data_IF_059734725888
#
_entry.id   IF_059734725888
#
_cell.length_a   1.000
_cell.length_b   1.000
_cell.length_c   1.000
_cell.angle_alpha   90.00
_cell.angle_beta   90.00
_cell.angle_gamma   90.00
#
_symmetry.space_group_name_H-M   'P 1'
#
loop_
_entity.id
_entity.type
_entity.pdbx_description
1 polymer ?
#
# COMPACT_ATOMS: atom_id res chain seq x y z
N UNK A 1 -0.35 18.02 -0.12
CA UNK A 1 -1.24 16.74 0.11
C UNK A 1 -0.49 15.53 1.19
N UNK A 2 -0.66 15.04 1.40
CA UNK A 2 0.00 13.76 2.36
C UNK A 2 -0.68 12.28 1.97
N UNK A 3 0.09 11.71 1.43
CA UNK A 3 0.38 10.20 0.81
C UNK A 3 0.61 9.45 2.07
N UNK A 4 0.41 8.12 2.09
CA UNK A 4 0.95 6.67 2.57
C UNK A 4 1.27 5.93 1.53
N UNK A 5 2.73 5.18 1.51
CA UNK A 5 2.90 3.84 0.56
C UNK A 5 2.42 2.42 0.87
N UNK A 6 1.93 1.74 0.34
CA UNK A 6 1.91 0.73 0.96
C UNK A 6 1.87 -0.36 -0.08
N UNK A 7 3.13 -1.23 0.47
CA UNK A 7 3.66 -2.09 -0.43
C UNK A 7 3.27 -3.17 -0.82
N UNK A 8 2.49 -3.88 0.02
CA UNK A 8 1.86 -5.08 0.00
C UNK A 8 0.18 -5.30 -1.09
N UNK A 9 0.22 -5.73 -1.80
CA UNK A 9 -0.92 -6.00 -2.22
C UNK A 9 -2.04 -5.84 -1.31
N UNK A 10 -2.16 -7.40 -0.82
CA UNK A 10 -3.21 -7.77 -0.03
C UNK A 10 -3.20 -6.46 1.13
N UNK A 11 -2.93 -5.78 1.67
CA UNK A 11 -3.18 -4.74 2.68
C UNK A 11 -3.73 -3.32 1.73
N UNK A 12 -2.87 -3.45 0.44
CA UNK A 12 -4.12 -2.40 -0.84
C UNK A 12 -5.26 -2.78 -1.15
N UNK A 13 -5.28 -4.33 -0.93
CA UNK A 13 -7.41 -4.74 -1.46
C UNK A 13 -7.95 -4.19 -0.15
N UNK A 14 -7.40 -4.66 1.21
CA UNK A 14 -8.19 -4.48 1.99
C UNK A 14 -8.56 -2.78 2.58
N UNK A 15 -7.45 -2.25 2.46
CA UNK A 15 -7.81 -0.77 2.16
C UNK A 15 -8.93 -0.32 1.42
N UNK A 16 -8.76 -0.49 0.95
CA UNK A 16 -9.74 -0.60 -0.87
C UNK A 16 -10.96 -0.52 -0.03
N UNK A 17 -11.20 -1.87 0.36
CA UNK A 17 -12.84 -2.51 0.61
C UNK A 17 -13.40 -1.28 1.96
N UNK A 18 -11.95 -0.90 2.82
CA UNK A 18 -12.17 -0.35 3.75
C UNK A 18 -12.91 1.60 3.57
N UNK A 19 -12.87 1.44 2.09
CA UNK A 19 -13.27 3.37 1.50
C UNK A 19 -11.91 3.65 1.23
N UNK A 20 -10.85 3.43 1.84
CA UNK A 20 -9.30 4.71 1.09
C UNK A 20 -9.94 4.39 -0.02
N UNK A 21 -9.16 5.72 -0.78
CA UNK A 21 -8.58 5.85 -1.84
C UNK A 21 -7.61 5.78 -2.44
N UNK A 22 -7.12 5.10 -3.33
CA UNK A 22 -5.83 4.98 -3.86
C UNK A 22 -5.64 6.11 -5.28
N UNK A 23 -4.46 7.27 -4.47
CA UNK A 23 -4.11 8.60 -5.47
C UNK A 23 -3.46 8.05 -7.03
N UNK A 24 -2.18 6.71 -6.84
CA UNK A 24 -1.42 7.03 -7.82
C UNK A 24 -1.00 5.10 -7.51
N UNK A 25 -0.11 4.82 -8.55
CA UNK A 25 0.26 3.52 -8.17
C UNK A 25 1.20 3.62 -9.15
N UNK A 26 2.74 3.28 -8.36
CA UNK A 26 3.98 3.08 -9.12
C UNK A 26 4.30 1.67 -8.70
N UNK A 27 5.20 1.47 -10.19
CA UNK A 27 5.45 0.33 -10.36
C UNK A 27 7.09 0.09 -9.42
N UNK A 28 7.01 -0.93 -9.19
CA UNK A 28 8.59 -0.87 -8.07
C UNK A 28 9.46 -1.22 -9.44
N UNK A 29 10.82 -0.73 -9.06
CA UNK A 29 11.98 -0.78 -9.74
C UNK A 29 13.11 -1.84 -8.70
N UNK A 30 13.51 -2.75 -9.71
CA UNK A 30 14.78 -3.89 -8.71
C UNK A 30 16.07 -3.07 -9.07
N UNK A 31 16.88 -3.71 -8.79
CA UNK A 31 18.23 -3.40 -8.67
C UNK A 31 18.80 -3.20 -9.79
N UNK A 32 18.72 -4.12 -10.73
CA UNK A 32 19.03 -4.04 -12.52
C UNK A 32 18.84 -2.41 -13.14
N UNK A 33 17.56 -2.09 -12.35
CA UNK A 33 16.90 -0.56 -13.09
C UNK A 33 15.63 -1.32 -13.50
N UNK A 34 15.04 -2.55 -14.11
CA UNK A 34 13.96 -2.45 -14.58
C UNK A 34 12.78 -2.61 -13.80
N UNK A 35 11.81 -2.53 -14.15
CA UNK A 35 10.67 -2.49 -13.66
C UNK A 35 9.62 -3.99 -13.38
N UNK A 36 9.50 -4.12 -11.99
CA UNK A 36 8.69 -5.24 -11.50
C UNK A 36 7.55 -4.72 -11.38
N UNK A 37 6.20 -5.29 -12.51
CA UNK A 37 4.96 -5.03 -12.61
C UNK A 37 4.54 -5.57 -11.44
N UNK A 38 5.12 -6.89 -10.72
CA UNK A 38 4.53 -7.72 -9.53
C UNK A 38 4.56 -7.55 -8.46
N UNK A 39 5.47 -6.30 -7.98
CA UNK A 39 6.03 -5.55 -6.87
C UNK A 39 5.40 -4.02 -7.60
N UNK A 40 3.81 -3.32 -6.67
CA UNK A 40 3.57 -2.09 -6.90
C UNK A 40 3.36 -1.62 -6.04
N UNK A 41 4.00 -0.11 -5.68
CA UNK A 41 3.47 0.63 -4.52
C UNK A 41 2.24 0.93 -5.12
N UNK A 42 1.75 1.17 -4.02
CA UNK A 42 0.41 2.33 -3.76
C UNK A 42 0.01 3.04 -2.85
N UNK A 43 -0.33 4.14 -3.71
CA UNK A 43 0.13 5.66 -3.03
C UNK A 43 -1.29 5.57 -2.40
N UNK A 44 -1.71 6.09 -1.19
CA UNK A 44 -3.00 6.13 -0.75
C UNK A 44 -3.11 7.61 -0.32
N UNK A 45 -3.92 8.23 -0.23
CA UNK A 45 -4.90 9.61 0.44
C UNK A 45 -4.39 9.34 2.33
N UNK A 46 -3.68 10.16 2.80
CA UNK A 46 -3.71 10.19 4.37
C UNK A 46 -4.65 10.67 4.94
N UNK A 47 -6.05 10.17 5.13
CA UNK A 47 -6.99 10.35 5.35
C UNK A 47 -7.61 9.09 6.24
N UNK A 48 -8.50 9.59 7.57
CA UNK A 48 -9.60 8.25 7.81
C UNK A 48 -8.55 7.25 8.73
N UNK A 49 -7.41 7.91 9.48
CA UNK A 49 -6.52 7.09 10.29
C UNK A 49 -5.91 6.03 9.12
N UNK A 50 -5.46 6.07 8.36
CA UNK A 50 -5.17 5.08 7.57
C UNK A 50 -3.73 4.91 7.70
N UNK A 51 -2.85 5.24 8.38
CA UNK A 51 -1.50 4.91 9.36
C UNK A 51 -1.86 3.64 10.11
N UNK A 52 -2.84 4.03 10.78
CA UNK A 52 -3.00 2.71 11.92
C UNK A 52 -3.84 1.76 11.31
N UNK A 53 -4.51 1.77 10.25
CA UNK A 53 -5.08 0.77 9.43
C UNK A 53 -3.92 -0.14 9.14
N UNK A 54 -2.95 0.72 8.24
CA UNK A 54 -2.22 0.03 7.80
C UNK A 54 -1.11 -1.04 8.73
N UNK A 55 -0.90 -0.05 9.92
CA UNK A 55 0.22 -0.87 11.14
C UNK A 55 -0.71 -2.15 10.97
N UNK A 56 -2.29 -2.09 11.77
CA UNK A 56 -3.12 -3.52 12.18
C UNK A 56 -2.78 -4.09 10.83
N UNK A 57 -3.14 -4.09 10.06
CA UNK A 57 -2.99 -4.71 8.39
C UNK A 57 -1.45 -5.79 8.50
N UNK A 58 -0.54 -4.64 8.74
CA UNK A 58 0.70 -5.31 8.57
C UNK A 58 1.21 -6.35 10.05
N UNK A 59 0.65 -5.96 11.17
CA UNK A 59 0.65 -6.83 12.10
C UNK A 59 -0.07 -8.54 11.85
N UNK A 60 -1.43 -8.01 11.45
CA UNK A 60 -1.73 -8.93 11.00
C UNK A 60 -1.17 -10.28 9.47
N UNK A 61 -0.44 -9.86 8.72
CA UNK A 61 0.21 -10.50 7.75
C UNK A 61 1.45 -10.81 8.62
N UNK A 62 1.79 -10.30 9.35
CA UNK A 62 3.06 -10.94 10.27
C UNK A 62 2.58 -12.30 11.14
N UNK A 63 1.75 -12.14 11.50
CA UNK A 63 1.46 -13.74 12.56
C UNK A 63 0.33 -14.83 11.18
N UNK A 64 1.65 -15.58 11.23
CA UNK A 64 0.92 -16.55 10.71
C UNK A 64 0.89 -18.03 11.48
#
# INVERSE_FOLDING_TARGET
>A
MKTRLVFKVNIARKLVRMGYRIVDIKPAKTKDGKTDFNKSIFVFADENNIAEEIEKLTKKELRK
#
